data_IF_172712330162
#
_entry.id   IF_172712330162
#
_cell.length_a   1.000
_cell.length_b   1.000
_cell.length_c   1.000
_cell.angle_alpha   90.00
_cell.angle_beta   90.00
_cell.angle_gamma   90.00
#
_symmetry.space_group_name_H-M   'P 1'
#
loop_
_entity.id
_entity.type
_entity.pdbx_description
1 polymer ?
#
# COMPACT_ATOMS: atom_id res chain seq x y z
N UNK A 1 20.80 -22.50 -30.47
CA UNK A 1 19.56 -21.82 -29.45
C UNK A 1 19.54 -20.93 -28.28
N UNK A 2 19.87 -19.28 -28.73
CA UNK A 2 20.42 -18.52 -27.40
C UNK A 2 19.12 -18.21 -27.00
N UNK A 3 19.12 -18.78 -25.40
CA UNK A 3 17.63 -18.32 -24.83
C UNK A 3 18.13 -17.13 -23.95
N UNK A 4 17.73 -15.99 -25.29
CA UNK A 4 18.14 -14.56 -24.80
C UNK A 4 16.56 -14.02 -23.97
N UNK A 5 16.23 -13.69 -23.25
CA UNK A 5 15.33 -12.91 -22.58
C UNK A 5 14.95 -12.76 -20.95
N UNK A 6 15.63 -13.49 -20.40
CA UNK A 6 15.33 -13.41 -18.70
C UNK A 6 16.19 -12.42 -17.78
N UNK A 7 17.46 -11.28 -17.99
CA UNK A 7 17.55 -10.59 -17.42
C UNK A 7 16.52 -9.35 -17.51
N UNK A 8 15.95 -8.92 -18.54
CA UNK A 8 15.05 -7.69 -18.82
C UNK A 8 13.86 -7.29 -18.67
N UNK A 9 13.22 -8.80 -18.22
CA UNK A 9 11.72 -9.09 -18.03
C UNK A 9 12.22 -8.78 -16.22
N UNK A 10 12.91 -9.62 -15.23
CA UNK A 10 12.75 -9.53 -14.19
C UNK A 10 13.26 -7.99 -13.58
N UNK A 11 14.41 -7.16 -14.16
CA UNK A 11 14.38 -6.08 -14.37
C UNK A 11 12.81 -5.14 -14.09
N UNK A 12 12.29 -5.16 -15.32
CA UNK A 12 10.77 -4.31 -15.30
C UNK A 12 10.09 -4.74 -14.47
N UNK A 13 9.82 -6.19 -13.69
CA UNK A 13 9.41 -6.65 -12.64
C UNK A 13 9.32 -6.09 -11.32
N UNK A 14 10.59 -5.92 -11.33
CA UNK A 14 11.01 -5.12 -9.95
C UNK A 14 11.25 -3.80 -9.74
N UNK A 15 11.15 -3.10 -11.06
CA UNK A 15 11.03 -1.86 -11.32
C UNK A 15 9.22 -1.63 -10.81
N UNK A 16 8.47 -2.36 -11.42
CA UNK A 16 7.15 -2.05 -11.35
C UNK A 16 6.40 -2.43 -10.00
N UNK A 17 7.24 -3.16 -9.30
CA UNK A 17 6.72 -3.25 -8.03
C UNK A 17 7.79 -1.81 -6.68
N UNK A 18 8.63 -1.60 -7.45
CA UNK A 18 9.39 -0.58 -6.61
C UNK A 18 8.99 0.92 -6.89
N UNK A 19 8.63 0.96 -7.48
CA UNK A 19 7.88 2.53 -8.95
C UNK A 19 6.32 2.53 -7.60
N UNK A 20 5.43 1.29 -7.87
CA UNK A 20 3.94 1.45 -7.32
C UNK A 20 4.42 1.62 -5.75
N UNK A 21 5.15 0.89 -5.09
CA UNK A 21 5.35 0.77 -3.48
C UNK A 21 5.82 2.41 -3.21
N UNK A 22 6.60 2.92 -4.13
CA UNK A 22 7.33 4.09 -3.76
C UNK A 22 6.25 4.88 -3.99
N UNK A 23 5.25 5.12 -4.84
CA UNK A 23 4.48 5.99 -4.99
C UNK A 23 2.78 5.76 -4.11
N UNK A 24 2.74 4.56 -3.52
CA UNK A 24 1.93 4.89 -2.87
C UNK A 24 2.15 5.35 -1.56
N UNK A 25 3.20 4.71 -1.01
CA UNK A 25 4.36 5.90 0.39
C UNK A 25 4.22 7.41 0.29
N UNK A 26 4.84 7.65 -1.00
CA UNK A 26 4.75 9.65 -1.26
C UNK A 26 3.15 9.65 -0.98
N UNK A 27 2.13 9.63 -1.83
CA UNK A 27 1.02 9.84 -1.84
C UNK A 27 0.02 9.57 -0.30
N UNK A 28 0.59 8.83 0.39
CA UNK A 28 -0.12 8.20 1.76
C UNK A 28 0.64 9.15 3.13
N UNK A 29 1.95 9.81 3.01
CA UNK A 29 2.74 10.44 3.74
C UNK A 29 2.46 12.13 3.40
N UNK A 30 2.33 12.47 2.21
CA UNK A 30 1.56 13.68 1.51
C UNK A 30 0.28 13.98 2.12
N UNK A 31 -1.05 12.96 2.17
CA UNK A 31 -2.15 12.82 3.23
C UNK A 31 -1.61 13.03 4.40
N UNK A 32 -1.06 12.91 4.94
CA UNK A 32 -0.64 12.53 6.31
C UNK A 32 -0.74 13.95 6.64
N UNK A 33 0.59 14.63 5.65
CA UNK A 33 1.20 15.89 6.20
C UNK A 33 0.25 16.88 5.96
N UNK A 34 -1.10 16.91 5.21
CA UNK A 34 -1.70 17.60 5.13
C UNK A 34 -2.49 17.69 6.16
N UNK A 35 -3.15 16.73 6.73
CA UNK A 35 -4.36 16.13 7.86
C UNK A 35 -3.28 16.44 8.71
N UNK A 36 -2.46 16.44 9.39
CA UNK A 36 -1.46 17.18 10.45
C UNK A 36 -1.72 18.95 10.58
N UNK A 37 -1.42 19.41 9.36
CA UNK A 37 -1.16 20.73 8.84
C UNK A 37 -2.37 21.38 9.00
N UNK A 38 -3.74 20.71 8.57
CA UNK A 38 -5.09 21.13 9.00
C UNK A 38 -5.52 20.85 10.11
N UNK A 39 -4.78 20.16 10.87
CA UNK A 39 -5.53 19.77 12.57
C UNK A 39 -6.79 19.01 12.59
N UNK A 40 -6.82 18.08 11.62
CA UNK A 40 -7.73 16.86 11.38
C UNK A 40 -6.90 15.71 12.11
N UNK A 41 -5.57 15.47 12.36
CA UNK A 41 -4.56 15.03 13.32
C UNK A 41 -4.24 15.57 14.39
N UNK A 42 -3.67 15.37 15.33
CA UNK A 42 -2.98 15.84 15.93
C UNK A 42 -1.60 16.54 15.79
N UNK A 43 -0.95 17.74 16.75
CA UNK A 43 0.81 17.79 16.27
C UNK A 43 1.64 16.48 16.22
N UNK A 44 2.41 16.21 15.59
CA UNK A 44 3.37 15.44 15.31
C UNK A 44 4.42 14.75 17.04
N UNK A 45 4.00 13.85 17.40
CA UNK A 45 3.97 13.47 18.75
C UNK A 45 3.56 13.65 19.66
N UNK A 46 2.00 14.04 19.27
CA UNK A 46 1.14 14.09 20.28
C UNK A 46 0.32 12.22 19.93
N UNK A 47 -0.60 12.54 21.55
CA UNK A 47 -1.46 11.22 21.65
C UNK A 47 -2.67 11.35 20.44
N UNK A 48 -2.38 10.06 19.66
CA UNK A 48 -3.37 9.46 18.64
C UNK A 48 -4.59 9.00 19.73
N UNK A 49 -4.15 9.24 20.78
CA UNK A 49 -5.67 8.23 21.74
C UNK A 49 -6.97 8.98 21.63
N UNK A 50 -7.74 8.67 21.17
CA UNK A 50 -9.47 9.17 21.04
C UNK A 50 -9.85 10.16 19.56
N UNK A 51 -8.96 9.99 18.83
CA UNK A 51 -8.81 10.19 16.92
C UNK A 51 -9.36 9.45 16.07
N UNK A 52 -10.31 8.46 17.02
CA UNK A 52 -10.56 6.95 16.03
C UNK A 52 -11.18 7.06 15.04
N UNK A 53 -12.31 8.58 14.42
CA UNK A 53 -12.62 8.93 13.48
C UNK A 53 -11.29 9.42 12.66
N UNK A 54 -10.41 9.74 12.76
CA UNK A 54 -9.16 10.45 11.89
C UNK A 54 -8.94 9.46 11.63
N UNK A 55 -8.51 8.58 12.23
CA UNK A 55 -7.97 7.02 12.20
C UNK A 55 -8.45 6.04 11.58
N UNK A 56 -9.65 6.00 11.38
CA UNK A 56 -10.40 5.65 10.39
C UNK A 56 -10.86 5.88 9.01
N UNK A 57 -10.52 7.60 9.02
CA UNK A 57 -10.37 8.03 7.85
C UNK A 57 -8.65 7.74 7.19
N UNK A 58 -8.12 7.32 7.62
CA UNK A 58 -6.54 6.77 7.68
C UNK A 58 -6.84 5.34 6.93
N UNK A 59 -7.38 4.44 7.74
CA UNK A 59 -7.52 3.53 7.00
C UNK A 59 -8.21 3.29 5.67
N UNK A 60 -9.31 4.32 5.57
CA UNK A 60 -9.81 4.40 3.98
C UNK A 60 -9.25 4.65 3.02
N UNK A 61 -9.02 6.09 3.14
CA UNK A 61 -7.25 6.58 2.07
C UNK A 61 -6.41 5.85 1.95
N UNK A 62 -5.61 5.50 2.94
CA UNK A 62 -4.76 4.15 2.66
C UNK A 62 -5.17 2.88 2.18
N UNK A 63 -6.18 2.59 1.95
CA UNK A 63 -6.45 1.59 1.53
C UNK A 63 -6.94 2.10 0.10
N UNK A 64 -7.80 2.77 -0.38
CA UNK A 64 -7.93 2.87 -1.57
C UNK A 64 -6.45 3.63 -2.42
N UNK A 65 -5.47 4.11 -1.90
CA UNK A 65 -4.12 4.39 -2.20
C UNK A 65 -3.33 3.23 -2.24
N UNK A 66 -3.98 1.86 -1.43
CA UNK A 66 -3.02 0.49 -1.77
C UNK A 66 -3.69 -0.09 -2.63
N UNK A 67 -5.20 0.17 -3.42
CA UNK A 67 -5.62 -0.13 -4.35
C UNK A 67 -4.86 0.14 -5.69
N UNK A 68 -5.29 1.87 -5.93
CA UNK A 68 -4.43 2.44 -6.52
C UNK A 68 -2.99 1.82 -6.76
N UNK A 69 -2.07 1.67 -6.07
CA UNK A 69 -0.22 1.34 -6.32
C UNK A 69 -0.44 -0.15 -6.71
N UNK A 70 -1.68 -0.68 -6.55
CA UNK A 70 -1.05 -2.24 -6.75
C UNK A 70 -1.67 -2.36 -8.09
N UNK A 71 -3.14 -1.67 -8.59
CA UNK A 71 -3.53 -1.52 -9.81
C UNK A 71 -2.35 -0.63 -10.99
N UNK A 72 -1.57 0.15 -10.36
CA UNK A 72 -0.28 0.88 -10.95
C UNK A 72 1.16 -0.11 -11.48
N UNK A 73 1.50 -1.28 -10.10
CA UNK A 73 2.45 -2.69 -10.38
C UNK A 73 1.54 -3.41 -11.40
N UNK A 74 0.22 -3.89 -11.23
CA UNK A 74 -0.30 -4.42 -12.35
C UNK A 74 0.21 -4.04 -13.75
N UNK A 75 0.11 -2.65 -13.80
CA UNK A 75 -0.11 -2.11 -15.20
C UNK A 75 1.06 -1.48 -15.69
N UNK A 76 2.49 -1.66 -15.01
CA UNK A 76 4.13 -1.80 -15.39
C UNK A 76 4.05 -2.24 -15.49
N UNK A 77 3.40 -4.49 -14.82
CA UNK A 77 4.16 -5.23 -14.86
C UNK A 77 4.65 -5.58 -16.67
N UNK A 78 5.67 -6.50 -16.58
CA UNK A 78 5.95 -6.68 -18.10
C UNK A 78 4.39 -7.94 -18.69
N UNK A 79 4.12 -8.68 -17.33
CA UNK A 79 3.56 -10.05 -17.61
C UNK A 79 2.39 -10.44 -16.07
N UNK A 80 1.44 -10.93 -16.17
CA UNK A 80 1.01 -11.65 -15.28
C UNK A 80 0.87 -10.53 -14.50
N UNK A 81 0.03 -9.45 -14.75
CA UNK A 81 -0.42 -8.67 -13.59
C UNK A 81 -1.00 -8.92 -12.53
N UNK A 82 -1.68 -9.70 -12.21
CA UNK A 82 -2.04 -10.04 -10.89
C UNK A 82 -1.28 -10.69 -9.89
N UNK A 83 -0.16 -11.37 -10.43
CA UNK A 83 0.99 -11.60 -9.48
C UNK A 83 2.46 -10.50 -8.90
N UNK A 84 2.24 -9.45 -9.76
CA UNK A 84 3.12 -8.28 -9.68
C UNK A 84 2.06 -7.89 -8.55
N UNK A 85 0.87 -7.57 -8.52
CA UNK A 85 0.18 -6.89 -7.71
C UNK A 85 0.15 -7.54 -6.51
N UNK A 86 0.13 -8.96 -6.10
CA UNK A 86 0.01 -9.71 -5.24
C UNK A 86 1.69 -9.69 -4.29
N UNK A 87 2.86 -9.73 -5.36
CA UNK A 87 3.92 -9.30 -4.67
C UNK A 87 3.87 -8.17 -4.15
N UNK A 88 3.98 -6.96 -4.80
CA UNK A 88 3.44 -5.48 -4.13
C UNK A 88 2.71 -5.30 -3.03
N UNK A 89 1.46 -6.11 -2.63
CA UNK A 89 0.50 -6.39 -1.42
C UNK A 89 1.47 -7.17 -0.55
N UNK A 90 1.91 -8.16 -0.62
CA UNK A 90 3.30 -8.73 0.04
C UNK A 90 4.39 -8.06 0.96
N UNK A 91 4.65 -7.16 -0.19
CA UNK A 91 5.80 -5.81 0.70
C UNK A 91 4.97 -5.38 1.14
N UNK A 92 4.05 -5.24 1.00
CA UNK A 92 3.15 -4.04 1.57
C UNK A 92 2.95 -4.10 3.43
N UNK A 93 2.54 -5.53 3.20
CA UNK A 93 1.89 -6.44 4.22
C UNK A 93 3.18 -6.69 5.75
N UNK A 94 4.16 -6.92 4.80
CA UNK A 94 5.25 -7.31 5.42
C UNK A 94 5.69 -6.05 6.13
N UNK A 95 5.48 -4.88 5.55
CA UNK A 95 5.86 -3.38 6.27
C UNK A 95 5.22 -2.61 6.89
N UNK A 96 3.53 -3.45 6.83
CA UNK A 96 2.86 -3.27 7.75
C UNK A 96 2.93 -3.62 9.29
N UNK A 97 3.48 -5.02 9.08
CA UNK A 97 3.84 -5.86 10.24
C UNK A 97 4.79 -5.09 10.97
N UNK A 98 6.22 -5.06 10.46
CA UNK A 98 7.55 -4.44 10.85
C UNK A 98 6.89 -3.29 11.43
N UNK A 99 6.08 -2.47 11.08
CA UNK A 99 5.77 -0.87 11.37
C UNK A 99 4.57 -1.08 12.66
N UNK A 100 3.53 -2.14 12.48
CA UNK A 100 2.79 -2.50 14.05
C UNK A 100 3.98 -2.76 15.17
N UNK A 101 4.80 -4.09 14.83
CA UNK A 101 5.79 -4.77 15.86
C UNK A 101 6.59 -3.23 16.79
N UNK A 102 7.11 -2.79 15.56
CA UNK A 102 7.71 -1.45 15.90
C UNK A 102 7.31 -0.55 16.61
N UNK A 103 5.65 -0.40 16.88
CA UNK A 103 5.07 0.85 17.44
C UNK A 103 4.17 0.58 18.47
N UNK A 104 4.28 -1.34 18.58
CA UNK A 104 3.49 -1.59 19.81
C UNK A 104 3.33 -1.21 21.05
N UNK A 105 4.34 -1.39 21.38
CA UNK A 105 4.81 -0.82 22.98
C UNK A 105 5.54 0.86 22.84
N UNK A 106 5.06 1.86 21.90
CA UNK A 106 5.76 3.04 22.03
C UNK A 106 4.85 3.62 22.50
N UNK A 107 3.99 3.58 22.65
CA UNK A 107 2.89 4.66 23.74
C UNK A 107 2.10 5.00 22.55
N UNK A 108 0.93 6.02 23.74
CA UNK A 108 -0.14 6.91 22.75
C UNK A 108 -0.18 7.55 21.26
N UNK A 109 1.27 8.28 21.70
CA UNK A 109 1.59 9.16 19.69
C UNK A 109 1.33 7.98 18.93
N UNK A 110 1.45 6.45 18.78
CA UNK A 110 0.79 5.59 17.92
C UNK A 110 -0.44 5.34 18.01
N UNK A 111 -1.30 5.95 18.11
CA UNK A 111 -2.68 5.58 18.46
C UNK A 111 -3.09 3.91 19.10
N UNK A 112 -4.24 3.58 18.59
CA UNK A 112 -4.87 2.39 19.69
C UNK A 112 -4.36 1.11 18.57
N UNK A 113 -4.37 0.08 18.69
CA UNK A 113 -3.78 -1.48 18.71
C UNK A 113 -4.63 -1.70 17.34
N UNK A 114 -6.10 -1.23 17.31
CA UNK A 114 -6.46 -1.55 15.96
C UNK A 114 -6.63 -1.07 14.83
N UNK A 115 -5.82 0.10 14.67
CA UNK A 115 -5.67 0.89 13.73
C UNK A 115 -4.38 0.16 12.48
N UNK A 116 -2.86 -0.69 13.45
CA UNK A 116 -2.14 -1.16 12.73
C UNK A 116 -2.78 -2.60 12.33
N UNK A 117 -3.52 -2.98 12.82
CA UNK A 117 -4.50 -4.56 12.59
C UNK A 117 -4.96 -4.36 11.60
N UNK A 118 -5.76 -2.97 10.97
CA UNK A 118 -6.63 -2.99 10.45
C UNK A 118 -5.59 -3.19 9.34
N UNK A 119 -4.57 -2.27 8.80
CA UNK A 119 -3.63 -1.82 7.90
C UNK A 119 -3.02 -3.33 7.66
N UNK A 120 -2.90 -4.09 8.33
CA UNK A 120 -2.53 -5.84 8.17
C UNK A 120 -3.34 -6.61 7.35
N UNK A 121 -4.65 -6.53 7.79
CA UNK A 121 -5.29 -7.21 7.26
C UNK A 121 -5.92 -6.74 6.07
N UNK A 122 -5.98 -5.67 5.50
CA UNK A 122 -6.37 -4.88 4.40
C UNK A 122 -5.10 -4.92 3.73
N UNK A 123 -4.21 -5.09 3.74
CA UNK A 123 -2.76 -5.43 2.80
C UNK A 123 -2.97 -5.90 1.64
N UNK A 124 -3.49 -7.33 1.66
CA UNK A 124 -3.75 -8.31 0.80
C UNK A 124 -5.07 -8.54 0.18
N UNK A 125 -6.23 -7.78 0.47
CA UNK A 125 -7.43 -7.20 0.01
C UNK A 125 -6.91 -6.37 -1.34
N UNK A 126 -6.68 -5.29 -0.66
CA UNK A 126 -6.41 -3.96 -1.42
C UNK A 126 -5.53 -4.26 -2.94
N UNK A 127 -4.39 -5.51 -2.67
CA UNK A 127 -3.79 -5.98 -3.94
C UNK A 127 -4.26 -6.24 -4.35
N UNK A 128 -4.97 -7.66 -4.04
CA UNK A 128 -6.28 -7.98 -4.87
C UNK A 128 -6.79 -7.34 -5.84
N UNK A 129 -7.65 -6.31 -5.00
CA UNK A 129 -8.46 -5.70 -6.04
C UNK A 129 -8.00 -4.85 -7.26
N UNK A 130 -6.58 -3.94 -6.85
CA UNK A 130 -5.87 -3.38 -7.85
C UNK A 130 -5.78 -4.38 -9.24
N UNK A 131 -5.19 -5.56 -8.65
CA UNK A 131 -4.53 -6.40 -9.45
C UNK A 131 -5.70 -6.76 -10.34
N UNK A 132 -6.99 -7.46 -9.66
CA UNK A 132 -8.19 -7.46 -10.49
C UNK A 132 -8.58 -6.43 -11.37
N UNK A 133 -8.46 -5.22 -10.74
CA UNK A 133 -8.96 -3.91 -11.71
C UNK A 133 -8.32 -3.87 -13.35
N UNK A 134 -6.99 -4.24 -13.23
CA UNK A 134 -6.00 -4.31 -14.64
C UNK A 134 -6.35 -5.73 -15.27
N UNK A 135 -6.68 -6.93 -14.43
CA UNK A 135 -7.08 -8.16 -15.34
C UNK A 135 -8.24 -8.04 -15.93
N UNK A 136 -9.37 -6.93 -15.77
CA UNK A 136 -10.53 -6.90 -16.04
C UNK A 136 -10.76 -5.75 -17.41
N UNK A 137 -9.82 -4.99 -16.57
CA UNK A 137 -9.63 -4.34 -18.20
C UNK A 137 -8.41 -5.33 -19.98
N UNK A 138 -8.14 -6.00 -19.12
CA UNK A 138 -7.53 -6.74 -20.25
C UNK A 138 -8.20 -8.21 -20.57
N UNK A 139 -9.20 -8.22 -20.20
CA UNK A 139 -10.11 -9.21 -20.84
C UNK A 139 -10.64 -8.37 -22.25
N UNK A 140 -11.08 -9.20 -23.55
CA UNK A 140 -11.42 -8.54 -24.49
C UNK A 140 -13.19 -8.51 -24.45
N UNK A 141 -13.82 -7.31 -24.42
CA UNK A 141 -14.98 -6.86 -24.41
C UNK A 141 -15.55 -8.24 -25.65
N UNK A 142 -16.53 -9.18 -24.94
CA UNK A 142 -16.97 -10.02 -26.07
C UNK A 142 -18.24 -8.74 -26.33
#
# INVERSE_FOLDING_TARGET
MSDSNPPRRIGRSVAAVLVGVVVGIVITLGTDIVLHEIGVFPPWGESMVGFDGALGLATVYRTIYGIAASYFIARLAPDRPMQHALVGGFVGLVVSIVDAAATWNKGPAFGPHWYPLALIVLAMPQAWAGGQLRVMQLRPRQ
#
